data_IF_332841848783
#
_entry.id   IF_332841848783
#
_cell.length_a   1.000
_cell.length_b   1.000
_cell.length_c   1.000
_cell.angle_alpha   90.00
_cell.angle_beta   90.00
_cell.angle_gamma   90.00
#
_symmetry.space_group_name_H-M   'P 1'
#
loop_
_entity.id
_entity.type
_entity.pdbx_description
1 polymer ?
#
# COMPACT_ATOMS: atom_id res chain seq x y z
N UNK A 1 -2.44 -23.88 -5.60
CA UNK A 1 -1.41 -22.52 -6.17
C UNK A 1 -1.64 -21.43 -5.31
N UNK A 2 -1.15 -21.21 -4.08
CA UNK A 2 -1.40 -19.95 -2.83
C UNK A 2 -1.39 -18.78 -3.88
N UNK A 3 -2.37 -18.01 -3.46
CA UNK A 3 -2.45 -16.70 -4.54
C UNK A 3 -1.47 -16.08 -3.13
N UNK A 4 -0.57 -15.56 -3.68
CA UNK A 4 0.84 -14.68 -2.73
C UNK A 4 -0.39 -13.29 -2.61
N UNK A 5 -0.83 -13.30 -1.17
CA UNK A 5 -1.33 -11.78 -1.15
C UNK A 5 -0.33 -10.72 -1.08
N UNK A 6 -0.51 -9.63 -1.85
CA UNK A 6 0.69 -8.71 -1.90
C UNK A 6 0.76 -7.87 -0.46
N UNK A 7 1.99 -7.76 -0.18
CA UNK A 7 2.73 -7.54 0.97
C UNK A 7 2.54 -6.04 1.12
N UNK A 8 2.14 -5.19 2.10
CA UNK A 8 2.62 -3.81 2.25
C UNK A 8 4.09 -3.46 1.66
N UNK A 9 5.15 -4.73 2.05
CA UNK A 9 6.59 -4.14 2.12
C UNK A 9 6.41 -4.37 0.28
N UNK A 10 5.76 -5.29 -0.30
CA UNK A 10 5.67 -5.59 -1.84
C UNK A 10 5.14 -4.24 -2.31
N UNK A 11 4.42 -3.65 -1.84
CA UNK A 11 3.38 -2.39 -2.58
C UNK A 11 4.08 -1.02 -2.55
N UNK A 12 5.20 -0.99 -1.26
CA UNK A 12 5.85 0.44 -1.21
C UNK A 12 6.75 0.17 -2.26
N UNK A 13 8.11 -1.44 -2.54
CA UNK A 13 8.36 -1.48 -3.46
C UNK A 13 8.18 -1.20 -5.05
N UNK A 14 6.84 -1.61 -5.19
CA UNK A 14 5.61 -0.77 -6.76
C UNK A 14 5.68 0.55 -6.68
N UNK A 15 5.59 1.08 -5.60
CA UNK A 15 5.27 2.81 -5.76
C UNK A 15 6.57 3.57 -5.71
N UNK A 16 7.84 2.76 -5.35
CA UNK A 16 9.27 3.53 -5.91
C UNK A 16 9.81 2.93 -6.56
N UNK A 17 9.21 1.86 -7.55
CA UNK A 17 9.40 1.48 -9.09
C UNK A 17 8.47 2.63 -9.79
N UNK A 18 7.32 2.78 -9.10
CA UNK A 18 6.11 3.72 -10.55
C UNK A 18 7.07 5.65 -10.20
N UNK A 19 7.46 5.78 -9.18
CA UNK A 19 8.06 6.74 -8.58
C UNK A 19 9.72 7.19 -9.68
N UNK A 20 10.33 6.12 -9.49
CA UNK A 20 11.17 5.93 -10.41
C UNK A 20 11.12 6.56 -11.99
N UNK A 21 9.78 5.51 -12.39
CA UNK A 21 9.61 5.63 -14.34
C UNK A 21 8.95 7.20 -14.07
N UNK A 22 8.45 7.68 -13.32
CA UNK A 22 7.51 8.88 -13.63
C UNK A 22 8.77 10.37 -13.20
N UNK A 23 10.22 10.05 -12.55
CA UNK A 23 11.71 10.99 -12.67
C UNK A 23 12.51 10.61 -14.04
N UNK A 24 11.93 9.38 -14.88
CA UNK A 24 12.56 9.29 -15.71
C UNK A 24 12.10 9.90 -16.98
N UNK A 25 13.50 11.03 -17.47
CA UNK A 25 13.05 11.70 -18.90
C UNK A 25 12.77 11.41 -20.04
N UNK A 26 12.51 10.11 -20.28
CA UNK A 26 11.85 9.10 -21.66
C UNK A 26 10.59 8.75 -21.78
N UNK A 27 9.99 9.00 -20.18
CA UNK A 27 8.64 9.07 -19.88
C UNK A 27 7.46 10.03 -20.53
N UNK A 28 6.96 9.31 -21.57
CA UNK A 28 5.85 10.68 -22.69
C UNK A 28 4.55 10.55 -21.77
N UNK A 29 3.92 11.89 -21.70
CA UNK A 29 2.64 12.00 -20.98
C UNK A 29 2.00 11.13 -20.39
N UNK A 30 1.25 10.38 -21.68
CA UNK A 30 0.48 9.54 -21.78
C UNK A 30 0.87 8.12 -20.51
N UNK A 31 1.74 7.94 -20.83
CA UNK A 31 2.71 6.64 -19.74
C UNK A 31 2.80 7.07 -18.15
N UNK A 32 3.17 8.93 -18.16
CA UNK A 32 3.16 9.35 -16.75
C UNK A 32 1.57 9.20 -16.27
N UNK A 33 0.85 9.97 -16.76
CA UNK A 33 -1.21 9.18 -16.86
C UNK A 33 -1.35 8.23 -16.52
N UNK A 34 -1.07 6.76 -16.81
CA UNK A 34 -1.22 5.80 -16.45
C UNK A 34 -0.03 5.21 -15.14
N UNK A 35 1.11 5.88 -15.05
CA UNK A 35 1.89 5.65 -13.51
C UNK A 35 1.06 6.46 -12.67
N UNK A 36 1.05 7.19 -12.84
CA UNK A 36 0.23 8.20 -12.06
C UNK A 36 -1.08 7.79 -11.19
N UNK A 37 -1.88 6.75 -12.03
CA UNK A 37 -3.29 6.24 -11.38
C UNK A 37 -2.62 5.11 -11.13
N UNK A 38 -2.00 4.32 -11.62
CA UNK A 38 -1.39 3.10 -10.75
C UNK A 38 -0.65 3.36 -9.40
N UNK A 39 0.02 4.98 -9.27
CA UNK A 39 0.49 4.84 -7.87
C UNK A 39 -0.28 5.53 -6.65
N UNK A 40 -1.50 5.96 -7.33
CA UNK A 40 -2.89 6.58 -6.88
C UNK A 40 -3.49 5.40 -6.26
N UNK A 41 -3.92 4.00 -7.16
CA UNK A 41 -4.55 3.42 -6.54
C UNK A 41 -3.88 2.11 -5.60
N UNK A 42 -2.50 1.87 -5.81
CA UNK A 42 -1.45 1.44 -5.19
C UNK A 42 -1.58 2.12 -3.40
N UNK A 43 -1.42 3.58 -3.11
CA UNK A 43 -1.86 4.20 -1.97
C UNK A 43 -3.07 4.10 -1.40
N UNK A 44 -4.25 3.48 -2.40
CA UNK A 44 -5.58 3.16 -1.62
C UNK A 44 -5.32 2.14 -0.78
N UNK A 45 -4.62 0.78 -1.73
CA UNK A 45 -4.80 -0.53 -1.24
C UNK A 45 -3.54 -0.47 0.40
N UNK A 46 -2.26 0.11 -0.26
CA UNK A 46 -1.63 0.39 1.24
C UNK A 46 -2.52 0.64 2.37
N UNK A 47 -3.21 2.11 2.32
CA UNK A 47 -4.31 2.43 3.08
C UNK A 47 -4.85 1.83 3.85
N UNK A 48 -6.00 0.86 2.80
CA UNK A 48 -7.03 0.06 3.18
C UNK A 48 -6.37 -1.03 3.92
N UNK A 49 -5.14 -1.60 3.54
CA UNK A 49 -4.66 -2.47 4.13
C UNK A 49 -4.05 -2.12 6.18
N UNK A 50 -3.78 -0.72 5.84
CA UNK A 50 -3.25 -0.31 7.38
C UNK A 50 -4.63 -0.54 8.05
N UNK A 51 -5.40 0.37 7.90
CA UNK A 51 -6.74 0.83 8.41
C UNK A 51 -7.43 -0.39 8.65
N UNK A 52 -7.26 -2.23 7.71
CA UNK A 52 -7.14 -3.55 8.63
C UNK A 52 -6.84 -3.95 9.88
N UNK A 53 -5.15 -3.75 9.73
CA UNK A 53 -4.40 -4.09 10.95
C UNK A 53 -4.89 -3.21 12.06
N UNK A 54 -5.39 -2.06 11.97
CA UNK A 54 -5.79 -0.68 13.24
C UNK A 54 -6.54 -1.52 13.88
N UNK A 55 -7.89 -1.44 13.15
CA UNK A 55 -8.91 -1.94 13.39
C UNK A 55 -8.87 -3.83 14.17
N UNK A 56 -8.10 -4.79 13.71
CA UNK A 56 -8.07 -5.95 14.03
C UNK A 56 -6.88 -5.47 15.76
N UNK A 57 -5.89 -4.37 15.79
CA UNK A 57 -5.83 -4.41 16.59
C UNK A 57 -6.70 -3.66 17.84
N UNK A 58 -7.45 -2.62 17.84
CA UNK A 58 -8.76 -2.26 18.25
C UNK A 58 -9.80 -3.60 18.60
N UNK A 59 -10.09 -4.56 18.01
CA UNK A 59 -10.79 -5.79 18.26
C UNK A 59 -10.42 -6.16 19.71
N UNK A 60 -8.63 -6.45 18.99
CA UNK A 60 -8.22 -7.51 19.94
C UNK A 60 -7.85 -7.03 21.48
N UNK A 61 -7.80 -5.61 21.67
CA UNK A 61 -7.67 -4.86 22.85
C UNK A 61 -9.09 -4.81 23.43
N UNK A 62 -9.87 -4.16 23.15
CA UNK A 62 -11.73 -4.41 23.39
C UNK A 62 -11.78 -6.13 23.81
N UNK A 63 -11.41 -6.68 23.35
CA UNK A 63 -11.85 -8.23 23.69
C UNK A 63 -10.77 -9.16 24.95
N UNK A 64 -10.04 -8.37 25.40
CA UNK A 64 -9.79 -8.48 26.80
C UNK A 64 -8.01 -8.33 26.79
N UNK A 65 -7.31 -7.83 26.47
CA UNK A 65 -6.07 -7.55 27.51
C UNK A 65 -6.10 -5.28 27.68
N UNK A 66 -6.07 -5.76 28.88
CA UNK A 66 -5.87 -4.55 29.79
C UNK A 66 -4.15 -4.28 29.67
N UNK A 67 -3.90 -3.57 28.71
CA UNK A 67 -2.41 -3.02 28.44
C UNK A 67 -2.56 -2.34 29.65
N UNK A 68 -2.11 -2.64 31.15
CA UNK A 68 -1.54 -1.67 32.10
C UNK A 68 -0.05 -1.43 31.85
N UNK A 69 -0.21 -0.42 31.96
CA UNK A 69 0.94 0.69 31.43
C UNK A 69 1.74 0.57 32.92
#
# INVERSE_FOLDING_TARGET
>A
MAKNEKTLEDSFEELENIISKLEDSDTNLDDSFKLYNQGVQLLKICNDSIDKIEKKIILLNENGESDEL
#
